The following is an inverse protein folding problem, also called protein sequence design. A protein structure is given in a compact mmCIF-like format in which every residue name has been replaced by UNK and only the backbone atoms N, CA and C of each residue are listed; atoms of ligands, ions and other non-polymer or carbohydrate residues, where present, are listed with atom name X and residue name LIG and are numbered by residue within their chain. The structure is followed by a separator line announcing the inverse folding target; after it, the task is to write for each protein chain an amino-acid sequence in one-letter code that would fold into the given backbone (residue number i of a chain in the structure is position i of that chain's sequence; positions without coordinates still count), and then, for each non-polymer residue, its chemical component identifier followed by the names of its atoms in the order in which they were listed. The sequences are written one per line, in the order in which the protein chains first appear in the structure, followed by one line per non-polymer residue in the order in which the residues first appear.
data_IF_991011881272
#
_entry.id   IF_991011881272
#
_cell.length_a   1.000
_cell.length_b   1.000
_cell.length_c   1.000
_cell.angle_alpha   90.00
_cell.angle_beta   90.00
_cell.angle_gamma   90.00
#
_symmetry.space_group_name_H-M   'P 1'
#
loop_
_entity.id
_entity.type
_entity.pdbx_description
1 polymer ?
#
# COMPACT_ATOMS: atom_id res chain seq x y z
N UNK A 1 -11.05 1.08 -8.61
CA UNK A 1 -9.92 0.53 -7.68
C UNK A 1 -9.52 0.08 -6.52
N UNK A 2 -9.54 -1.03 -5.71
CA UNK A 2 -9.26 -0.67 -4.54
C UNK A 2 -7.50 -1.33 -4.16
N UNK A 3 -7.29 -0.93 -3.24
CA UNK A 3 -5.67 -0.53 -2.86
C UNK A 3 -5.72 -1.41 -1.39
N UNK A 4 -5.17 -2.36 -1.56
CA UNK A 4 -4.38 -2.94 -0.02
C UNK A 4 -3.12 -3.13 0.27
N UNK A 5 -3.21 -2.46 1.51
CA UNK A 5 -1.88 -2.30 2.53
C UNK A 5 -1.67 -3.49 2.95
N UNK A 6 -0.94 -4.24 2.97
CA UNK A 6 -0.03 -4.99 4.20
C UNK A 6 0.73 -4.73 4.88
N UNK A 7 0.74 -4.51 6.33
CA UNK A 7 2.25 -4.39 7.38
C UNK A 7 1.96 -4.83 8.15
N UNK A 8 3.36 -6.18 7.83
CA UNK A 8 3.88 -7.16 8.84
C UNK A 8 4.86 -6.61 9.97
N UNK A 9 4.27 -7.20 11.55
CA UNK A 9 5.16 -6.89 12.31
C UNK A 9 5.92 -8.58 12.05
N UNK A 10 7.46 -7.87 12.30
CA UNK A 10 8.39 -9.14 12.02
C UNK A 10 8.39 -9.80 12.71
N UNK A 11 9.03 -11.00 12.27
CA UNK A 11 9.44 -12.60 12.81
C UNK A 11 8.53 -13.63 11.87
N UNK A 12 7.54 -13.52 11.52
CA UNK A 12 6.14 -14.86 10.69
C UNK A 12 5.95 -14.43 9.70
N UNK A 13 6.02 -15.16 8.69
CA UNK A 13 5.40 -14.91 7.20
C UNK A 13 4.94 -13.90 6.35
N UNK A 14 5.74 -12.89 6.52
CA UNK A 14 5.31 -11.67 5.49
C UNK A 14 6.22 -12.08 4.37
N UNK A 15 7.78 -12.31 4.39
CA UNK A 15 8.48 -12.83 3.35
C UNK A 15 8.24 -14.00 2.50
N UNK A 16 7.05 -14.79 3.33
CA UNK A 16 6.32 -15.92 2.36
C UNK A 16 5.22 -15.15 1.55
N UNK A 17 4.97 -14.82 2.57
CA UNK A 17 3.58 -13.78 1.38
C UNK A 17 3.94 -13.01 0.91
N UNK A 18 5.18 -11.97 1.03
CA UNK A 18 5.49 -11.21 -0.33
C UNK A 18 6.05 -11.97 -1.43
N UNK A 19 6.44 -13.44 -1.02
CA UNK A 19 7.24 -14.52 -2.13
C UNK A 19 6.69 -14.79 -3.22
N UNK A 20 5.11 -15.47 -2.29
CA UNK A 20 4.08 -16.20 -2.77
C UNK A 20 3.31 -14.96 -4.18
N UNK A 21 3.21 -14.02 -3.57
CA UNK A 21 2.60 -12.67 -4.68
C UNK A 21 3.86 -12.06 -5.81
N UNK A 22 4.29 -12.29 -5.31
CA UNK A 22 5.85 -11.98 -6.33
C UNK A 22 5.50 -13.29 -7.50
N UNK A 23 5.59 -14.40 -7.07
CA UNK A 23 6.03 -15.62 -7.83
C UNK A 23 4.62 -16.04 -8.64
N UNK A 24 3.93 -15.37 -8.01
CA UNK A 24 2.30 -15.68 -8.64
C UNK A 24 1.53 -14.39 -9.32
N UNK A 25 2.60 -13.46 -9.81
CA UNK A 25 2.27 -12.42 -10.23
C UNK A 25 0.46 -12.90 -11.52
N UNK A 26 1.28 -13.47 -12.70
CA UNK A 26 0.57 -13.59 -13.69
C UNK A 26 -0.96 -14.44 -13.29
N UNK A 27 -1.12 -15.49 -12.34
CA UNK A 27 -1.72 -15.38 -11.35
C UNK A 27 -2.69 -15.05 -10.79
N UNK A 28 -1.89 -14.05 -10.36
CA UNK A 28 -2.89 -12.55 -9.65
C UNK A 28 -3.87 -11.39 -10.50
N UNK A 29 -2.98 -11.34 -12.12
CA UNK A 29 -3.53 -10.75 -12.91
C UNK A 29 -4.71 -11.44 -13.36
N UNK A 30 -4.60 -12.50 -14.16
CA UNK A 30 -5.90 -13.18 -14.03
C UNK A 30 -7.17 -13.36 -12.82
N UNK A 31 -6.79 -13.02 -11.52
CA UNK A 31 -7.78 -12.83 -10.80
C UNK A 31 -8.22 -11.07 -10.59
N UNK A 32 -7.89 -10.19 -11.40
CA UNK A 32 -7.65 -8.91 -11.23
C UNK A 32 -7.00 -7.95 -10.00
N UNK A 33 -5.96 -8.61 -9.80
CA UNK A 33 -4.74 -8.36 -8.31
C UNK A 33 -3.57 -7.87 -9.20
N UNK A 34 -2.90 -7.11 -8.43
CA UNK A 34 -1.28 -6.68 -8.87
C UNK A 34 -0.70 -6.28 -7.71
N UNK A 35 0.45 -6.89 -7.40
CA UNK A 35 1.18 -7.04 -6.22
C UNK A 35 2.17 -5.98 -6.88
N UNK A 36 2.61 -4.74 -5.58
CA UNK A 36 3.20 -3.40 -5.95
C UNK A 36 4.55 -3.75 -5.76
N UNK A 37 4.98 -5.05 -4.83
CA UNK A 37 6.54 -4.31 -4.25
C UNK A 37 6.62 -4.45 -2.95
N UNK A 38 7.96 -4.35 -2.72
CA UNK A 38 8.31 -3.53 -0.94
C UNK A 38 8.09 -1.88 -1.04
N UNK A 39 8.89 -1.51 -2.57
CA UNK A 39 9.25 0.14 -2.72
C UNK A 39 8.64 0.55 -3.77
N UNK A 40 7.36 -0.19 -4.53
CA UNK A 40 6.55 -0.22 -5.65
C UNK A 40 7.49 -0.12 -7.22
N UNK A 41 8.33 -1.19 -6.52
CA UNK A 41 9.42 -1.87 -8.18
C UNK A 41 8.84 -2.84 -8.81
N UNK A 42 7.63 -3.19 -8.25
CA UNK A 42 6.42 -3.86 -9.66
C UNK A 42 5.22 -3.31 -10.12
N UNK A 43 5.38 -1.87 -9.62
CA UNK A 43 4.10 -0.98 -10.57
C UNK A 43 4.57 -0.54 -11.61
N UNK A 44 3.69 -0.54 -12.91
CA UNK A 44 3.71 -0.41 -14.41
C UNK A 44 4.57 1.11 -14.56
N UNK A 45 3.73 2.39 -13.32
CA UNK A 45 4.45 3.51 -13.33
C UNK A 45 6.39 3.77 -12.48
N UNK A 46 6.78 3.91 -13.15
CA UNK A 46 8.37 3.79 -12.77
C UNK A 46 8.85 4.83 -13.07
N UNK A 47 8.92 5.96 -12.16
CA UNK A 47 9.14 7.56 -12.44
C UNK A 47 10.22 7.55 -11.59
N UNK A 48 10.58 6.86 -10.39
CA UNK A 48 11.48 7.80 -9.26
C UNK A 48 12.47 6.38 -9.33
N UNK A 49 14.07 6.84 -8.60
CA UNK A 49 14.89 6.16 -8.52
C UNK A 49 14.45 4.84 -7.78
N UNK A 50 14.27 5.38 -6.37
CA UNK A 50 13.73 5.08 -5.42
C UNK A 50 12.88 3.71 -5.41
N UNK A 51 12.20 3.17 -6.85
CA UNK A 51 11.41 2.18 -7.25
C UNK A 51 11.95 1.05 -7.26
N UNK A 52 12.58 0.89 -6.48
CA UNK A 52 14.24 -0.28 -6.26
C UNK A 52 14.32 -0.74 -5.32
N UNK A 53 14.00 -2.21 -5.18
CA UNK A 53 14.18 -3.02 -4.01
C UNK A 53 15.42 -2.87 -2.93
N UNK A 54 16.40 -2.40 -3.90
CA UNK A 54 17.76 -2.28 -3.07
C UNK A 54 17.90 -1.16 -3.21
N UNK A 55 17.05 -0.07 -3.31
CA UNK A 55 17.82 1.70 -2.87
C UNK A 55 17.07 2.05 -1.46
N UNK A 56 17.77 2.03 -1.15
CA UNK A 56 18.63 2.53 0.34
C UNK A 56 16.73 3.38 0.68
N UNK A 57 16.99 4.65 -0.32
CA UNK A 57 16.47 6.19 -0.12
C UNK A 57 15.08 6.19 -0.09
N UNK A 58 14.39 5.14 -0.51
CA UNK A 58 12.72 5.72 -0.05
C UNK A 58 12.40 6.50 1.31
N UNK A 59 12.83 5.91 2.31
CA UNK A 59 12.31 6.09 3.82
C UNK A 59 13.65 7.40 4.50
N UNK A 60 14.14 7.93 3.95
CA UNK A 60 15.53 9.21 3.68
C UNK A 60 14.48 10.20 3.50
N UNK A 61 13.46 10.07 2.34
CA UNK A 61 12.57 11.24 1.59
C UNK A 61 12.21 12.33 3.18
N UNK A 62 12.16 13.32 3.01
CA UNK A 62 11.05 14.28 3.14
C UNK A 62 9.21 13.77 2.90
N UNK A 63 8.24 14.17 4.24
CA UNK A 63 7.13 13.73 4.00
C UNK A 63 6.59 14.33 2.48
N UNK A 64 6.66 15.54 2.46
CA UNK A 64 6.26 16.20 1.55
C UNK A 64 6.46 15.86 0.31
N UNK A 65 7.63 15.57 -0.50
CA UNK A 65 8.29 14.97 -1.23
C UNK A 65 7.27 13.22 -1.07
N UNK A 66 7.66 12.74 -0.56
CA UNK A 66 7.32 11.00 -0.29
C UNK A 66 5.64 10.97 -0.78
N UNK A 67 5.02 11.84 0.22
CA UNK A 67 3.67 11.52 -0.41
C UNK A 67 2.95 11.79 -1.88
N UNK A 68 3.67 12.79 -2.38
CA UNK A 68 3.66 13.44 -3.75
C UNK A 68 3.84 12.31 -4.99
N UNK A 69 5.91 11.94 -4.86
CA UNK A 69 5.95 10.56 -5.25
C UNK A 69 5.53 9.55 -5.53
N UNK A 70 5.18 9.06 -4.34
CA UNK A 70 3.94 7.76 -3.93
C UNK A 70 2.31 7.85 -4.84
N UNK A 71 2.15 9.47 -4.38
CA UNK A 71 0.58 9.51 -5.06
C UNK A 71 0.68 9.25 -6.32
N UNK A 72 1.59 10.02 -6.91
CA UNK A 72 1.82 9.69 -9.22
C UNK A 72 2.21 8.47 -8.95
N UNK A 73 3.13 7.65 -8.45
CA UNK A 73 3.07 6.19 -9.06
C UNK A 73 2.21 5.24 -8.60
N UNK A 74 1.19 5.83 -7.63
CA UNK A 74 0.11 4.86 -7.53
C UNK A 74 -1.30 5.07 -8.77
N UNK A 75 -1.31 6.54 -8.85
CA UNK A 75 -2.15 7.41 -10.08
C UNK A 75 -1.67 6.70 -11.34
N UNK A 76 -0.39 6.86 -11.59
CA UNK A 76 -0.20 6.22 -12.83
C UNK A 76 -0.35 4.80 -12.78
N UNK A 77 -0.12 3.94 -12.05
CA UNK A 77 -0.48 2.88 -12.23
C UNK A 77 -1.67 2.18 -12.13
N UNK A 78 -2.52 2.92 -11.67
CA UNK A 78 -3.65 2.58 -11.11
C UNK A 78 -4.72 2.60 -12.97
N UNK A 79 -4.14 3.94 -13.53
CA UNK A 79 -4.79 4.49 -14.87
C UNK A 79 -4.54 3.54 -15.96
N UNK A 80 -3.02 2.96 -15.32
CA UNK A 80 -2.41 1.48 -16.51
C UNK A 80 -3.30 0.42 -16.21
N UNK A 81 -3.44 -0.09 -15.37
CA UNK A 81 -3.80 -1.42 -14.63
C UNK A 81 -5.72 -1.34 -15.04
N UNK A 82 -5.71 -1.05 -14.48
CA UNK A 82 -7.64 -0.56 -14.92
C UNK A 82 -8.05 -0.78 -16.52
N UNK A 83 -7.50 -0.73 -17.23
CA UNK A 83 -7.57 -0.86 -18.97
C UNK A 83 -7.00 -2.45 -18.74
N UNK A 84 -6.31 -2.95 -17.93
CA UNK A 84 -6.27 -4.62 -18.24
C UNK A 84 -6.76 -5.34 -17.25
N UNK A 85 -8.22 -4.82 -16.50
CA UNK A 85 -8.98 -5.77 -15.85
C UNK A 85 -8.66 -5.58 -14.38
N UNK A 86 -7.64 -5.54 -14.39
CA UNK A 86 -7.03 -5.32 -12.79
C UNK A 86 -7.96 -4.25 -11.65
N UNK A 87 -8.58 -5.14 -11.03
CA UNK A 87 -9.40 -4.01 -10.08
C UNK A 87 -8.76 -3.79 -8.34
N UNK A 88 -7.82 -4.66 -8.14
CA UNK A 88 -7.02 -4.18 -6.54
C UNK A 88 -5.43 -3.94 -6.44
N UNK A 89 -4.55 -3.52 -6.23
CA UNK A 89 -3.60 -3.46 -6.04
C UNK A 89 -3.09 -3.39 -4.58
N UNK A 90 -2.12 -4.52 -4.09
CA UNK A 90 -1.26 -4.68 -3.38
C UNK A 90 -0.32 -3.89 -2.69
N UNK A 91 -0.01 -3.42 -1.49
CA UNK A 91 1.08 -2.93 -1.46
C UNK A 91 1.78 -3.41 0.24
N UNK A 92 3.05 -4.56 0.04
CA UNK A 92 2.83 -5.47 1.09
C UNK A 92 5.07 -5.02 1.45
N UNK A 93 4.97 -4.10 2.85
CA UNK A 93 6.26 -3.76 3.38
C UNK A 93 6.58 -3.73 4.84
N UNK A 94 7.20 -4.97 5.72
CA UNK A 94 7.51 -4.83 7.09
C UNK A 94 8.11 -3.40 7.41
N UNK A 95 8.90 -2.84 6.79
CA UNK A 95 9.95 -1.73 6.68
C UNK A 95 8.42 -0.44 7.28
N UNK A 96 7.43 -0.52 7.38
CA UNK A 96 6.75 0.71 6.89
C UNK A 96 5.82 0.57 8.67
N UNK A 97 6.01 -0.82 9.55
CA UNK A 97 5.97 -0.74 10.71
C UNK A 97 6.80 0.24 11.53
N UNK A 98 8.37 -0.23 11.19
CA UNK A 98 9.63 0.52 12.06
C UNK A 98 9.55 1.79 11.39
N UNK A 99 8.90 2.43 10.92
CA UNK A 99 9.12 4.15 9.98
C UNK A 99 7.61 4.58 10.04
N UNK A 100 7.26 4.32 10.81
CA UNK A 100 6.07 4.97 11.08
C UNK A 100 6.05 6.75 10.82
N UNK A 101 6.95 7.22 10.93
CA UNK A 101 6.80 8.68 11.36
C UNK A 101 6.30 9.14 9.83
N UNK A 102 7.30 8.43 8.75
CA UNK A 102 6.98 8.33 7.30
C UNK A 102 5.97 7.89 6.81
N UNK A 103 5.72 6.62 7.35
CA UNK A 103 4.67 6.12 6.86
C UNK A 103 3.35 6.49 7.03
N UNK A 104 3.07 6.92 8.39
CA UNK A 104 1.40 7.43 8.54
C UNK A 104 1.17 8.96 7.61
N UNK A 105 1.93 9.96 7.44
CA UNK A 105 1.57 10.79 6.36
C UNK A 105 1.00 10.65 5.00
N UNK A 106 1.74 9.02 4.47
CA UNK A 106 1.33 8.67 3.34
C UNK A 106 0.06 8.16 3.34
N UNK A 107 -0.38 7.14 4.34
CA UNK A 107 -1.34 6.78 4.88
C UNK A 107 -2.83 7.63 4.69
N UNK A 108 -2.72 8.44 4.98
CA UNK A 108 -3.59 9.62 5.45
C UNK A 108 -3.48 10.06 4.21
N UNK A 109 -2.53 10.46 3.11
CA UNK A 109 -2.97 11.14 2.05
C UNK A 109 -3.34 9.92 1.24
N UNK A 110 -3.03 9.25 1.28
CA UNK A 110 -4.06 7.99 0.02
C UNK A 110 -5.34 7.77 0.74
N UNK A 111 -5.57 7.74 1.94
CA UNK A 111 -7.17 7.71 2.77
C UNK A 111 -8.01 9.04 1.67
N UNK A 112 -7.18 10.16 1.84
CA UNK A 112 -7.90 11.66 1.28
C UNK A 112 -7.99 11.22 -0.22
N UNK A 113 -7.95 10.57 -0.84
CA UNK A 113 -7.84 10.84 -2.19
C UNK A 113 -9.17 9.48 -2.45
N UNK A 114 -9.99 10.47 -3.30
CA UNK A 114 -11.30 9.53 -3.53
C UNK A 114 -11.62 8.88 -4.85
N UNK A 115 -10.22 8.43 -5.21
CA UNK A 115 -10.08 8.17 -6.68
C UNK A 115 -10.28 6.29 -6.93
N UNK A 116 -9.96 6.02 -5.57
CA UNK A 116 -9.63 4.55 -4.72
C UNK A 116 -9.90 3.98 -3.28
N UNK A 117 -10.80 3.22 -3.23
CA UNK A 117 -11.12 2.52 -2.08
C UNK A 117 -9.43 2.16 -1.37
N UNK A 118 -9.61 2.38 -0.18
CA UNK A 118 -7.83 1.78 0.48
C UNK A 118 -8.88 1.12 1.33
N UNK A 119 -7.94 0.14 1.58
CA UNK A 119 -7.83 -1.06 2.86
C UNK A 119 -6.90 -1.36 3.12
N UNK A 120 -6.57 -1.19 4.39
CA UNK A 120 -5.25 -1.94 5.46
C UNK A 120 -4.94 -2.97 5.98
N UNK A 121 -4.69 -3.70 6.29
CA UNK A 121 -4.90 -4.51 7.15
C UNK A 121 -2.84 -5.07 7.78
N UNK A 122 -3.32 -4.89 9.10
CA UNK A 122 -1.81 -4.81 9.97
C UNK A 122 -1.91 -6.39 10.67
N UNK A 123 -0.86 -6.79 10.40
CA UNK A 123 -0.40 -8.17 11.13
C UNK A 123 0.23 -8.03 11.91
N UNK A 124 0.06 -8.24 13.43
CA UNK A 124 0.50 -8.00 13.89
C UNK A 124 0.72 -9.29 15.21
N UNK A 125 1.54 -10.41 15.08
CA UNK A 125 1.84 -11.98 15.78
C UNK A 125 2.38 -11.76 17.37
N UNK A 126 1.99 -10.49 17.95
CA UNK A 126 2.16 -10.56 19.43
C UNK A 126 1.76 -10.94 19.73
N UNK A 127 1.09 -11.94 20.49
CA UNK A 127 -0.17 -12.40 21.35
C UNK A 127 -1.63 -12.97 20.29
N UNK A 128 -1.07 -13.72 19.43
CA UNK A 128 -2.65 -14.51 19.13
C UNK A 128 -3.89 -13.25 19.03
N UNK A 129 -3.58 -12.35 18.45
CA UNK A 129 -4.80 -11.16 18.07
C UNK A 129 -4.36 -10.94 16.60
N UNK A 130 -4.72 -10.94 15.64
CA UNK A 130 -4.98 -10.06 15.01
C UNK A 130 -5.91 -8.95 14.94
N UNK A 131 -4.99 -8.38 15.85
CA UNK A 131 -5.89 -6.71 15.65
C UNK A 131 -6.43 -5.78 14.00
N UNK A 132 -7.44 -6.05 13.58
CA UNK A 132 -8.32 -5.12 12.62
C UNK A 132 -7.67 -3.63 13.41
N UNK A 133 -7.05 -3.02 13.11
CA UNK A 133 -6.93 -1.65 13.49
C UNK A 133 -7.56 -0.66 11.88
N UNK A 134 -8.99 -0.16 12.19
CA UNK A 134 -9.61 0.05 11.26
C UNK A 134 -10.60 -0.86 10.74
N UNK A 135 -11.73 -1.35 11.17
CA UNK A 135 -13.19 -1.36 10.86
C UNK A 135 -13.79 0.23 10.53
N UNK A 136 -13.76 0.71 9.43
CA UNK A 136 -14.16 1.97 9.51
C UNK A 136 -14.62 2.72 8.05
N UNK A 137 -15.40 2.06 8.02
CA UNK A 137 -17.10 2.82 7.33
C UNK A 137 -17.37 3.72 8.44
N UNK A 138 -16.84 4.88 8.73
CA UNK A 138 -17.48 5.82 9.31
C UNK A 138 -18.09 6.97 8.68
N UNK A 139 -19.01 6.90 8.37
CA UNK A 139 -20.45 8.20 8.24
C UNK A 139 -19.56 9.22 9.00
N UNK A 140 -19.25 10.27 8.95
CA UNK A 140 -19.69 11.49 9.80
C UNK A 140 -20.32 12.24 8.80
N UNK A 141 -21.78 12.55 8.25
CA UNK A 141 -22.63 13.28 8.87
C UNK A 141 -22.50 13.88 10.08
N UNK A 142 -22.18 14.90 10.40
CA UNK A 142 -21.51 16.10 11.69
C UNK A 142 -22.66 17.60 11.25
N UNK A 143 -24.02 17.50 10.57
CA UNK A 143 -24.61 18.67 10.96
C UNK A 143 -24.09 19.22 12.10
N UNK A 144 -23.71 20.28 12.53
CA UNK A 144 -23.52 21.21 13.87
C UNK A 144 -24.53 22.50 13.18
N UNK A 145 -25.36 22.83 12.90
CA UNK A 145 -26.19 24.10 13.60
C UNK A 145 -25.37 25.34 14.36
N UNK A 146 -25.47 25.80 13.84
CA UNK A 146 -25.88 27.46 14.45
C UNK A 146 -26.11 28.10 13.25
#
# INVERSE_FOLDING_TARGET
MKIIIHIGAGKTGTSSIQMTLKENQQELHKLGFHYMGLVFEHATTKKFAWQNQHAVNFFAMDNARACNEVLEVIDGTIEQLSKKGIHTIIWSNESLLKQSSKTIPILQTLKKNTTYKLSHTFVNMNHGSIQHIFSGVSNINNTKEN
#
